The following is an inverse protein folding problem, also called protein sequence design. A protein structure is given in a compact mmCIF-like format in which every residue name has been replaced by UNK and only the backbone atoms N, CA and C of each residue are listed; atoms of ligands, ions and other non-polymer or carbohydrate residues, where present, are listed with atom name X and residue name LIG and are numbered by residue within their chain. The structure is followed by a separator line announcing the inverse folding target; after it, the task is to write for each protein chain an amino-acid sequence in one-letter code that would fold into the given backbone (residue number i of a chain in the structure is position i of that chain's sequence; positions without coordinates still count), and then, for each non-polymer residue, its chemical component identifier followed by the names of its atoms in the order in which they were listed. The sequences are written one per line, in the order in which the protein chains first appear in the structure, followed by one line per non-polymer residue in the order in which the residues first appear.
data_IF_260772127411
#
_entry.id   IF_260772127411
#
_cell.length_a   1.000
_cell.length_b   1.000
_cell.length_c   1.000
_cell.angle_alpha   90.00
_cell.angle_beta   90.00
_cell.angle_gamma   90.00
#
_symmetry.space_group_name_H-M   'P 1'
#
loop_
_entity.id
_entity.type
_entity.pdbx_description
1 polymer ?
#
# COMPACT_ATOMS: atom_id res chain seq x y z
N UNK A 1 -7.08 5.80 8.16
CA UNK A 1 -6.69 4.70 7.96
C UNK A 1 -5.00 4.89 8.60
N UNK A 2 -4.34 4.72 10.01
CA UNK A 2 -3.30 4.72 10.50
C UNK A 2 -1.98 4.31 9.15
N UNK A 3 -0.82 4.63 9.53
CA UNK A 3 0.20 4.65 8.78
C UNK A 3 0.33 2.98 8.96
N UNK A 4 0.40 2.60 10.38
CA UNK A 4 0.17 1.26 10.66
C UNK A 4 -0.62 0.23 10.06
N UNK A 5 -1.75 0.44 9.90
CA UNK A 5 -2.76 0.13 8.91
C UNK A 5 -2.18 -0.02 8.05
N UNK A 6 -1.57 0.57 6.92
CA UNK A 6 -0.99 1.23 5.58
C UNK A 6 0.21 -0.12 6.05
N UNK A 7 0.93 -0.01 6.54
CA UNK A 7 2.15 -1.05 6.68
C UNK A 7 2.03 -2.46 6.55
N UNK A 8 0.52 -2.66 7.48
CA UNK A 8 0.58 -4.25 7.55
C UNK A 8 0.06 -5.05 5.93
N UNK A 9 -0.61 -3.82 5.20
CA UNK A 9 -1.44 -4.06 3.80
C UNK A 9 -0.56 -4.21 3.42
N UNK A 10 0.49 -3.13 3.13
CA UNK A 10 2.19 -3.35 2.17
C UNK A 10 2.95 -4.78 2.67
N UNK A 11 2.92 -5.19 3.75
CA UNK A 11 3.77 -6.14 4.33
C UNK A 11 3.32 -7.29 3.30
N UNK A 12 1.98 -7.32 3.90
CA UNK A 12 1.26 -8.35 3.03
C UNK A 12 1.58 -8.62 1.68
N UNK A 13 1.01 -7.72 0.97
CA UNK A 13 1.37 -7.46 -0.42
C UNK A 13 2.82 -7.78 -0.65
N UNK A 14 3.99 -7.46 -0.13
CA UNK A 14 4.50 -7.78 -0.42
C UNK A 14 5.97 -8.60 -0.35
N UNK A 15 4.92 -9.67 0.47
CA UNK A 15 5.67 -10.58 1.16
C UNK A 15 6.86 -10.50 1.89
N UNK A 16 6.59 -9.71 2.86
CA UNK A 16 8.13 -8.93 4.12
C UNK A 16 7.43 -8.23 5.54
N UNK A 17 8.22 -8.26 6.38
CA UNK A 17 7.84 -8.17 7.98
C UNK A 17 7.31 -6.93 7.77
N UNK A 18 5.92 -6.49 8.41
CA UNK A 18 5.94 -5.28 8.89
C UNK A 18 7.02 -4.61 9.46
N UNK A 19 7.37 -5.10 10.09
CA UNK A 19 8.64 -4.54 11.45
C UNK A 19 9.80 -4.35 10.30
N UNK A 20 9.80 -4.52 9.05
CA UNK A 20 10.95 -4.33 8.51
C UNK A 20 10.82 -3.12 7.52
N UNK A 21 9.64 -2.38 7.12
CA UNK A 21 9.36 -1.23 6.73
C UNK A 21 9.06 -0.02 7.57
N UNK A 22 9.81 0.75 7.22
CA UNK A 22 9.72 2.74 7.83
C UNK A 22 8.67 3.50 7.57
N UNK A 23 8.04 4.33 7.95
CA UNK A 23 6.64 5.08 7.87
C UNK A 23 7.49 5.48 6.26
N UNK A 24 8.65 6.16 5.97
CA UNK A 24 9.00 6.80 5.29
C UNK A 24 9.51 5.89 4.23
N UNK A 25 9.61 4.66 4.35
CA UNK A 25 10.10 3.73 3.26
C UNK A 25 9.64 4.32 1.40
N UNK A 26 10.58 4.35 1.06
CA UNK A 26 10.37 4.24 -0.59
C UNK A 26 9.55 2.56 -0.52
N UNK A 27 8.74 2.76 -1.27
CA UNK A 27 8.47 1.25 -1.89
C UNK A 27 9.08 0.59 -2.45
N UNK A 28 9.60 1.17 -3.29
CA UNK A 28 10.76 0.71 -4.90
C UNK A 28 11.52 -0.02 -4.03
N UNK A 29 12.05 0.65 -3.14
CA UNK A 29 13.45 -0.06 -2.31
C UNK A 29 13.13 -1.16 -1.57
N UNK A 30 12.15 -1.13 -0.75
CA UNK A 30 11.76 -2.13 -0.04
C UNK A 30 11.94 -3.30 -1.00
N UNK A 31 10.74 -3.26 -2.14
CA UNK A 31 10.45 -4.81 -3.17
C UNK A 31 9.82 -3.86 -4.46
N UNK A 32 10.82 -3.88 -5.50
CA UNK A 32 9.70 -3.73 -6.66
C UNK A 32 8.33 -4.53 -6.29
N UNK A 33 7.32 -3.08 -7.29
CA UNK A 33 6.32 -3.79 -7.31
C UNK A 33 6.01 -4.42 -8.71
N UNK A 34 5.92 -5.64 -8.47
CA UNK A 34 5.66 -6.42 -9.63
C UNK A 34 4.06 -6.19 -10.12
N UNK A 35 3.81 -6.98 -11.26
CA UNK A 35 2.07 -6.83 -11.38
C UNK A 35 1.21 -7.76 -10.28
N UNK A 36 1.95 -8.44 -10.16
CA UNK A 36 0.67 -9.71 -9.02
C UNK A 36 0.98 -8.62 -7.80
N UNK A 37 2.34 -8.22 -7.56
CA UNK A 37 2.05 -7.15 -5.73
C UNK A 37 0.87 -5.98 -6.33
N UNK A 38 1.36 -5.45 -7.58
CA UNK A 38 0.11 -4.15 -7.56
C UNK A 38 -1.38 -4.57 -7.72
N UNK A 39 -1.45 -5.66 -8.51
CA UNK A 39 -2.88 -5.87 -8.11
C UNK A 39 -3.52 -6.71 -6.54
N UNK A 40 -2.50 -7.26 -5.97
CA UNK A 40 -2.49 -7.40 -4.59
C UNK A 40 -2.81 -6.50 -3.64
N UNK A 41 -2.41 -5.35 -3.84
CA UNK A 41 -2.26 -3.92 -3.18
C UNK A 41 -3.73 -3.58 -3.29
N UNK A 42 -3.99 -3.34 -4.95
CA UNK A 42 -5.10 -2.85 -4.89
C UNK A 42 -6.66 -3.14 -4.38
N UNK A 43 -6.35 -5.37 -4.41
CA UNK A 43 -7.52 -5.94 -3.67
C UNK A 43 -7.65 -5.73 -2.24
N UNK A 44 -6.08 -5.79 -1.62
CA UNK A 44 -7.09 -5.27 -0.21
C UNK A 44 -6.87 -3.74 0.54
N UNK A 45 -6.55 -2.95 -0.92
CA UNK A 45 -7.21 -1.40 -0.29
C UNK A 45 -8.55 -1.76 -0.64
N UNK A 46 -9.41 -2.13 -1.46
CA UNK A 46 -10.77 -2.37 -1.87
C UNK A 46 -11.25 -3.03 -0.43
N UNK A 47 -10.92 -4.00 -0.24
CA UNK A 47 -11.41 -4.68 0.90
C UNK A 47 -11.36 -3.85 2.15
N UNK A 48 -10.61 -3.59 2.30
CA UNK A 48 -10.37 -2.52 3.80
C UNK A 48 -11.29 -1.34 3.55
N UNK A 49 -11.29 -0.57 2.42
CA UNK A 49 -12.38 0.59 2.74
C UNK A 49 -13.67 0.70 1.84
N UNK A 50 -13.61 -0.79 1.04
CA UNK A 50 -14.92 -0.66 0.81
C UNK A 50 -15.05 -0.54 -0.40
N UNK A 51 -14.39 0.67 -1.41
CA UNK A 51 -14.51 1.34 -2.77
C UNK A 51 -13.39 0.93 -3.31
N UNK A 52 -13.32 1.21 -4.98
CA UNK A 52 -12.61 1.05 -5.89
C UNK A 52 -11.59 1.83 -6.24
N UNK A 53 -10.48 1.65 -6.12
CA UNK A 53 -8.94 2.00 -6.32
C UNK A 53 -8.97 1.92 -7.26
N UNK A 54 -8.43 3.55 -7.81
CA UNK A 54 -7.88 3.94 -9.21
C UNK A 54 -6.84 3.23 -8.90
N UNK A 55 -6.24 2.11 -10.36
CA UNK A 55 -4.86 2.06 -10.30
C UNK A 55 -3.87 3.14 -10.70
N UNK A 56 -4.10 4.25 -10.80
CA UNK A 56 -3.33 5.58 -11.20
C UNK A 56 -3.02 5.95 -9.71
N UNK A 57 -3.95 6.04 -8.43
CA UNK A 57 -3.77 6.15 -7.07
C UNK A 57 -2.06 4.93 -6.86
N UNK A 58 -2.48 3.80 -7.42
CA UNK A 58 -1.31 2.84 -6.42
C UNK A 58 0.06 3.12 -7.86
N UNK A 59 -0.39 3.23 -8.87
CA UNK A 59 1.13 3.84 -9.58
C UNK A 59 1.94 4.86 -9.41
N UNK A 60 1.33 5.95 -8.74
CA UNK A 60 1.98 7.17 -7.83
C UNK A 60 2.10 7.15 -6.42
N UNK A 61 1.94 5.47 -5.90
CA UNK A 61 2.52 5.44 -4.89
C UNK A 61 4.48 5.04 -4.74
N UNK A 62 4.73 6.07 -3.58
CA UNK A 62 5.87 6.03 -3.98
C UNK A 62 6.23 5.49 -2.22
N UNK A 63 5.48 6.40 -1.18
CA UNK A 63 6.01 5.72 -0.18
C UNK A 63 4.99 5.21 0.49
N UNK A 64 4.98 4.22 2.00
CA UNK A 64 3.81 4.06 2.92
C UNK A 64 3.08 4.83 3.41
N UNK A 65 3.70 6.01 3.63
CA UNK A 65 2.56 7.90 4.13
C UNK A 65 1.57 8.20 2.69
N UNK A 66 1.74 7.74 1.68
CA UNK A 66 1.01 7.79 1.09
C UNK A 66 -0.03 6.66 0.41
N UNK A 67 0.21 5.52 0.78
CA UNK A 67 -0.67 4.41 0.67
C UNK A 67 -1.69 4.78 1.59
N UNK A 68 -1.65 5.37 3.09
CA UNK A 68 -1.94 5.81 4.07
C UNK A 68 -3.26 7.04 4.03
N UNK A 69 -2.43 8.04 3.21
CA UNK A 69 -3.19 9.06 2.45
C UNK A 69 -4.22 8.78 1.44
N UNK A 70 -3.98 8.01 -0.12
CA UNK A 70 -4.87 7.54 -0.35
C UNK A 70 -6.11 6.90 0.12
N UNK A 71 -5.94 6.17 1.49
CA UNK A 71 -6.87 5.33 1.43
C UNK A 71 -7.82 6.20 2.74
N UNK A 72 -6.88 7.38 3.56
CA UNK A 72 -7.79 8.04 4.09
C UNK A 72 -8.62 9.06 3.28
N UNK A 73 -7.97 9.42 2.30
CA UNK A 73 -9.03 10.08 1.42
C UNK A 73 -10.20 9.24 0.55
N UNK A 74 -10.31 8.77 0.82
CA UNK A 74 -11.42 7.26 0.18
C UNK A 74 -12.11 7.13 1.19
N UNK A 75 -12.20 7.72 2.10
CA UNK A 75 -13.59 7.33 3.82
C UNK A 75 -14.54 8.47 3.65
#
# INVERSE_FOLDING_TARGET
MSVEEAKNILAKCLFVSPDSIDDDDVIAEIKPIDSLAFETIMLEVEESTGQPIDPIDILQLQTVADLAKIIANKK
#
